data_IF_353269340920
#
_entry.id   IF_353269340920
#
_cell.length_a   1.000
_cell.length_b   1.000
_cell.length_c   1.000
_cell.angle_alpha   90.00
_cell.angle_beta   90.00
_cell.angle_gamma   90.00
#
_symmetry.space_group_name_H-M   'P 1'
#
loop_
_entity.id
_entity.type
_entity.pdbx_description
1 polymer ?
#
# COMPACT_ATOMS: atom_id res chain seq x y z
N UNK A 1 -3.23 14.37 11.08
CA UNK A 1 -3.27 13.97 9.37
C UNK A 1 -1.76 13.57 9.33
N UNK A 2 -0.44 13.58 9.58
CA UNK A 2 0.65 13.42 9.32
C UNK A 2 0.72 12.01 9.92
N UNK A 3 0.57 12.41 11.48
CA UNK A 3 0.81 11.10 11.81
C UNK A 3 0.05 9.81 11.92
N UNK A 4 -1.07 9.93 11.39
CA UNK A 4 -2.23 9.25 10.35
C UNK A 4 -1.54 8.71 8.97
N UNK A 5 -1.24 9.41 8.44
CA UNK A 5 -0.35 8.92 6.85
C UNK A 5 0.94 8.07 7.62
N UNK A 6 1.57 8.66 8.42
CA UNK A 6 2.59 7.60 9.04
C UNK A 6 2.18 6.24 9.41
N UNK A 7 1.35 5.73 10.30
CA UNK A 7 0.49 4.91 10.86
C UNK A 7 -0.04 4.17 9.58
N UNK A 8 -0.84 4.62 8.16
CA UNK A 8 -1.13 4.02 7.51
C UNK A 8 -0.07 3.63 6.55
N UNK A 9 1.06 4.13 6.03
CA UNK A 9 2.21 3.69 5.93
C UNK A 9 2.73 2.64 6.62
N UNK A 10 2.74 2.80 8.11
CA UNK A 10 3.44 1.24 8.45
C UNK A 10 3.01 0.32 8.49
N UNK A 11 1.11 0.37 8.58
CA UNK A 11 -0.36 -0.55 8.43
C UNK A 11 0.29 -1.53 6.30
N UNK A 12 0.79 -0.73 5.67
CA UNK A 12 1.19 -1.65 4.28
C UNK A 12 2.46 -2.43 4.39
N UNK A 13 3.14 -1.92 5.30
CA UNK A 13 4.11 -3.14 5.42
C UNK A 13 3.56 -4.45 5.74
N UNK A 14 2.77 -4.37 7.00
CA UNK A 14 2.97 -5.86 7.53
C UNK A 14 1.69 -5.96 6.67
N UNK A 15 0.70 -5.49 6.07
CA UNK A 15 -0.23 -5.98 5.05
C UNK A 15 0.31 -6.87 3.94
N UNK A 16 1.54 -5.70 3.38
CA UNK A 16 2.28 -6.62 2.59
C UNK A 16 2.89 -7.85 2.68
N UNK A 17 3.37 -7.82 3.89
CA UNK A 17 4.56 -9.00 4.19
C UNK A 17 3.35 -9.86 4.19
N UNK A 18 2.04 -9.87 4.66
CA UNK A 18 0.92 -10.62 5.01
C UNK A 18 0.36 -11.64 3.19
N UNK A 19 0.74 -10.66 2.44
CA UNK A 19 0.62 -11.16 1.40
C UNK A 19 1.24 -12.78 0.76
N UNK A 20 2.20 -13.00 1.12
CA UNK A 20 2.70 -14.29 0.93
C UNK A 20 1.88 -15.43 1.37
N UNK A 21 0.91 -15.14 2.41
CA UNK A 21 0.61 -16.56 3.00
C UNK A 21 -0.76 -16.71 2.39
N UNK A 22 -1.54 -15.45 1.59
CA UNK A 22 -2.45 -15.63 0.90
C UNK A 22 -2.42 -16.38 -0.55
N UNK A 23 -3.25 -17.61 -1.22
CA UNK A 23 -3.52 -18.70 -2.36
C UNK A 23 -2.66 -17.60 -3.62
N UNK A 24 -2.00 -18.24 -4.15
CA UNK A 24 -0.78 -18.10 -5.43
C UNK A 24 -1.73 -16.42 -6.12
N UNK A 25 -2.94 -17.15 -6.54
CA UNK A 25 -3.82 -16.64 -7.51
C UNK A 25 -4.23 -15.22 -7.18
N UNK A 26 -4.05 -14.67 -5.83
CA UNK A 26 -5.01 -13.62 -5.46
C UNK A 26 -3.72 -12.76 -5.54
N UNK A 27 -2.49 -12.78 -4.76
CA UNK A 27 -1.29 -12.11 -4.50
C UNK A 27 -1.15 -11.27 -5.34
N UNK A 28 -1.26 -11.34 -6.77
CA UNK A 28 -0.30 -10.32 -7.51
C UNK A 28 -2.06 -9.34 -7.45
N UNK A 29 -3.00 -9.60 -7.50
CA UNK A 29 -4.09 -8.81 -7.06
C UNK A 29 -3.93 -7.89 -5.68
N UNK A 30 -3.86 -8.66 -5.16
CA UNK A 30 -3.69 -7.65 -3.52
C UNK A 30 -2.75 -6.75 -3.49
N UNK A 31 -1.40 -7.18 -3.77
CA UNK A 31 -0.03 -6.00 -4.38
C UNK A 31 -0.43 -5.32 -5.05
N UNK A 32 -1.01 -5.41 -6.28
CA UNK A 32 -1.54 -4.32 -7.15
C UNK A 32 -2.41 -3.30 -6.64
N UNK A 33 -3.18 -3.22 -5.59
CA UNK A 33 -3.81 -3.00 -4.78
C UNK A 33 -3.31 -1.98 -4.13
N UNK A 34 -2.74 -2.67 -3.06
CA UNK A 34 -1.47 -1.96 -2.07
C UNK A 34 -0.73 -0.65 -2.58
N UNK A 35 -0.32 -1.28 -4.16
CA UNK A 35 0.68 -0.08 -4.63
C UNK A 35 -0.05 1.23 -5.04
N UNK A 36 -1.42 0.55 -5.85
CA UNK A 36 -2.16 1.59 -6.12
C UNK A 36 -2.57 2.78 -5.18
N UNK A 37 -2.98 1.75 -4.39
CA UNK A 37 -3.46 2.90 -2.56
C UNK A 37 -2.37 3.49 -2.38
N UNK A 38 -1.23 3.10 -2.10
CA UNK A 38 0.07 3.65 -1.68
C UNK A 38 0.75 4.89 -2.74
N UNK A 39 0.33 5.28 -4.03
CA UNK A 39 0.37 6.16 -4.73
C UNK A 39 -0.37 7.37 -4.59
N UNK A 40 -2.04 6.84 -4.23
CA UNK A 40 -3.15 7.48 -3.96
C UNK A 40 -2.50 8.03 -2.68
N UNK A 41 -2.35 8.02 -1.69
CA UNK A 41 -1.75 8.89 -0.46
C UNK A 41 -0.79 9.30 -1.09
N UNK A 42 0.32 9.37 -1.76
CA UNK A 42 1.19 9.94 -2.55
C UNK A 42 0.71 11.51 -3.11
N UNK A 43 -0.39 11.01 -4.05
CA UNK A 43 -1.22 12.16 -4.81
C UNK A 43 -1.82 13.35 -3.64
N UNK A 44 -2.53 12.96 -2.48
CA UNK A 44 -2.91 13.39 -1.77
C UNK A 44 -2.34 13.96 -0.93
N UNK A 45 -0.27 13.83 -0.61
CA UNK A 45 0.24 14.07 0.40
C UNK A 45 1.20 15.67 -0.79
N UNK A 46 0.82 15.14 -2.20
CA UNK A 46 1.48 16.49 -3.00
C UNK A 46 0.36 17.42 -3.42
N UNK A 47 -0.80 17.02 -3.14
CA UNK A 47 -1.69 18.17 -3.26
C UNK A 47 -2.27 18.86 -2.12
N UNK A 48 -1.56 18.78 -1.23
CA UNK A 48 -1.09 19.80 0.54
C UNK A 48 -2.34 19.46 1.65
N UNK A 49 -2.78 17.72 0.97
CA UNK A 49 -4.31 17.63 1.65
C UNK A 49 -5.47 18.57 1.26
N UNK A 50 -5.73 19.08 0.31
CA UNK A 50 -6.83 19.74 -0.27
C UNK A 50 -7.40 18.90 -1.10
N UNK A 51 -8.60 18.49 -0.57
CA UNK A 51 -8.95 17.00 -1.42
C UNK A 51 -10.47 17.46 -1.46
N UNK A 52 -10.57 18.73 -0.83
CA UNK A 52 -12.11 19.63 -1.21
C UNK A 52 -11.84 20.75 -2.77
N UNK A 53 -10.95 20.71 -3.10
CA UNK A 53 -10.99 22.08 -4.10
C UNK A 53 -10.47 21.18 -5.53
N UNK A 54 -9.74 19.92 -5.89
CA UNK A 54 -9.24 19.47 -6.63
C UNK A 54 -9.48 18.26 -6.48
N UNK A 55 -10.31 17.18 -7.07
CA UNK A 55 -10.46 15.80 -7.33
C UNK A 55 -8.87 15.53 -7.47
N UNK A 56 -8.29 14.87 -6.29
CA UNK A 56 -7.29 13.68 -6.74
C UNK A 56 -6.98 12.56 -7.34
N UNK A 57 -6.83 12.91 -8.88
CA UNK A 57 -6.58 12.24 -9.84
C UNK A 57 -5.03 11.62 -10.14
N UNK A 58 -5.15 10.67 -9.93
CA UNK A 58 -3.95 9.24 -10.64
C UNK A 58 -4.43 9.28 -11.95
N UNK A 59 -3.91 9.89 -12.68
CA UNK A 59 -4.10 9.93 -14.66
C UNK A 59 -4.32 8.25 -14.41
N UNK A 60 -5.50 7.92 -15.41
CA UNK A 60 -5.41 6.50 -15.70
C UNK A 60 -4.16 6.10 -16.39
N UNK A 61 -3.14 6.70 -16.90
CA UNK A 61 -2.20 6.23 -17.71
C UNK A 61 -1.31 5.72 -16.48
N UNK A 62 -1.32 6.46 -15.62
CA UNK A 62 -0.07 6.21 -14.08
C UNK A 62 -0.50 4.69 -12.98
N UNK A 63 -1.77 4.75 -13.16
CA UNK A 63 -2.61 3.88 -12.90
C UNK A 63 -2.19 2.44 -13.41
N UNK A 64 -2.08 2.14 -14.72
CA UNK A 64 -1.52 1.23 -15.87
C UNK A 64 -0.23 0.84 -15.59
N UNK A 65 0.66 1.87 -15.88
CA UNK A 65 1.64 1.99 -15.86
C UNK A 65 2.47 1.23 -14.21
N UNK A 66 1.60 1.55 -12.88
CA UNK A 66 1.87 0.91 -11.76
C UNK A 66 1.63 -0.84 -11.49
N UNK A 67 0.32 -0.84 -12.53
CA UNK A 67 0.42 -2.44 -12.49
C UNK A 67 0.70 -3.05 -13.79
N UNK A 68 1.39 -2.52 -15.23
CA UNK A 68 2.51 -2.88 -15.60
C UNK A 68 3.92 -3.43 -14.91
N UNK A 69 4.28 -2.26 -14.11
CA UNK A 69 5.28 -2.43 -13.71
C UNK A 69 5.28 -3.40 -12.38
N UNK A 70 3.85 -3.36 -11.40
CA UNK A 70 3.85 -4.21 -10.80
C UNK A 70 4.07 -5.68 -10.97
N UNK A 71 3.40 -6.12 -12.42
CA UNK A 71 2.70 -7.40 -12.51
C UNK A 71 4.78 -7.66 -13.22
N UNK A 72 5.35 -7.12 -13.95
CA UNK A 72 6.61 -7.46 -14.29
C UNK A 72 7.64 -7.76 -13.17
N UNK A 73 7.61 -6.68 -12.17
CA UNK A 73 8.49 -6.90 -10.98
C UNK A 73 8.17 -8.83 -10.31
N UNK A 74 6.66 -8.51 -10.19
CA UNK A 74 6.24 -10.16 -9.55
C UNK A 74 6.91 -11.25 -10.14
N UNK A 75 6.59 -11.03 -11.77
CA UNK A 75 7.12 -12.12 -12.31
C UNK A 75 9.20 -12.36 -12.16
N UNK A 76 9.30 -11.82 -11.68
CA UNK A 76 11.03 -11.84 -12.05
C UNK A 76 11.41 -12.30 -10.68
N UNK A 77 10.83 -11.38 -9.00
CA UNK A 77 11.11 -11.63 -7.80
C UNK A 77 10.22 -12.99 -7.51
N UNK A 78 9.27 -12.78 -7.48
CA UNK A 78 7.71 -13.73 -6.38
C UNK A 78 7.72 -12.83 -5.18
N UNK A 79 8.37 -12.10 -4.89
CA UNK A 79 8.21 -11.56 -3.32
C UNK A 79 7.07 -10.43 -3.09
N UNK A 80 6.22 -10.53 -2.50
CA UNK A 80 5.26 -9.50 -2.42
C UNK A 80 5.88 -7.86 -1.68
N UNK A 81 6.73 -8.54 -0.89
CA UNK A 81 7.57 -6.92 -0.38
C UNK A 81 8.55 -6.27 -1.10
N UNK A 82 9.07 -7.55 -1.98
CA UNK A 82 10.53 -6.93 -2.36
C UNK A 82 9.67 -6.06 -3.82
N UNK A 83 8.89 -6.48 -4.28
CA UNK A 83 8.08 -5.91 -5.69
C UNK A 83 7.58 -4.53 -4.76
N UNK A 84 6.45 -4.39 -4.05
CA UNK A 84 6.09 -3.55 -3.27
C UNK A 84 6.86 -1.96 -2.64
N UNK A 85 8.36 -2.49 -2.62
CA UNK A 85 8.92 -1.22 -2.21
C UNK A 85 9.80 -0.95 -3.48
N UNK A 86 9.75 -1.58 -4.82
CA UNK A 86 10.43 -1.30 -6.08
C UNK A 86 9.33 -0.49 -6.70
N UNK A 87 8.41 -0.82 -6.46
CA UNK A 87 7.36 -0.16 -7.26
C UNK A 87 6.55 1.06 -6.61
N UNK A 88 6.32 0.78 -5.50
CA UNK A 88 5.50 1.77 -4.24
C UNK A 88 6.84 2.98 -4.19
N UNK A 89 6.19 4.40 -3.96
CA UNK A 89 6.71 5.92 -4.03
C UNK A 89 6.77 6.16 -2.68
N UNK A 90 6.39 5.19 -1.33
CA UNK A 90 6.54 5.95 -0.21
C UNK A 90 7.97 5.17 0.23
N UNK A 91 8.61 6.51 0.96
CA UNK A 91 9.43 6.54 2.03
C UNK A 91 8.93 5.79 3.38
N UNK A 92 9.66 4.22 2.94
CA UNK A 92 9.45 3.76 4.44
C UNK A 92 10.40 4.49 5.57
N UNK A 93 9.63 4.72 6.71
CA UNK A 93 10.28 5.02 7.81
C UNK A 93 11.04 4.52 8.63
N UNK A 94 12.38 3.90 9.33
CA UNK A 94 13.01 3.58 9.59
C UNK A 94 12.36 2.96 11.24
N UNK A 95 11.98 1.81 10.74
CA UNK A 95 11.60 1.26 12.14
C UNK A 95 11.79 1.55 13.55
N UNK A 96 10.60 2.46 14.20
CA UNK A 96 10.07 2.12 15.59
C UNK A 96 9.54 1.30 15.64
N UNK A 97 10.02 0.14 17.06
CA UNK A 97 9.03 -0.91 17.02
C UNK A 97 7.83 -0.18 17.91
N UNK A 98 6.46 -0.73 17.24
CA UNK A 98 5.61 -0.27 17.70
C UNK A 98 5.01 -1.88 18.18
N UNK A 99 4.41 -1.83 19.58
CA UNK A 99 3.63 -3.12 19.86
C UNK A 99 2.34 -3.50 19.01
N UNK A 100 2.14 -4.75 18.54
CA UNK A 100 1.41 -5.12 17.96
C UNK A 100 -0.05 -5.07 19.36
N UNK A 101 -0.91 -4.23 19.48
CA UNK A 101 -1.94 -4.37 20.12
C UNK A 101 -3.11 -5.27 19.85
N UNK A 102 -3.42 -6.66 20.18
CA UNK A 102 -4.39 -8.23 19.87
C UNK A 102 -5.68 -7.46 20.02
N UNK A 103 -5.97 -6.02 20.87
CA UNK A 103 -7.61 -5.68 21.04
C UNK A 103 -8.21 -5.10 20.03
N UNK A 104 -7.71 -4.66 18.78
CA UNK A 104 -8.17 -3.79 17.43
C UNK A 104 -9.30 -5.16 16.90
N UNK A 105 -9.34 -6.78 17.27
CA UNK A 105 -10.44 -7.72 17.10
C UNK A 105 -12.08 -6.96 17.57
N UNK A 106 -12.82 -6.19 16.80
CA UNK A 106 -13.95 -5.84 16.75
C UNK A 106 -14.57 -6.97 17.50
N UNK A 107 -15.16 -7.93 18.36
CA UNK A 107 -16.51 -9.24 18.26
C UNK A 107 -17.28 -9.17 17.69
N UNK A 108 -17.36 -9.45 16.44
CA UNK A 108 -18.73 -9.61 15.83
C UNK A 108 -19.77 -10.60 16.62
N UNK A 109 -20.54 -10.04 17.74
CA UNK A 109 -21.56 -10.83 18.52
C UNK A 109 -22.82 -11.76 17.16
N UNK A 110 -22.90 -12.65 16.89
CA UNK A 110 -23.85 -13.13 16.50
C UNK A 110 -25.04 -14.13 17.94
#
# INVERSE_FOLDING_TARGET
MRDELCRAESLYRDGVAGIQHLPEYCQLTALVSAVLYADYHRAIRAQGYDVFSKEPSLGSLRKLSLIARTRWHWRKMRNPETVFRAVSSIATPKRGRKDFDPRDTVPTRL
#
